data_IF_453924391113
#
_entry.id   IF_453924391113
#
_cell.length_a   1.000
_cell.length_b   1.000
_cell.length_c   1.000
_cell.angle_alpha   90.00
_cell.angle_beta   90.00
_cell.angle_gamma   90.00
#
_symmetry.space_group_name_H-M   'P 1'
#
loop_
_entity.id
_entity.type
_entity.pdbx_description
1 polymer ?
#
# COMPACT_ATOMS: atom_id res chain seq x y z
N UNK A 1 -12.12 3.61 -2.55
CA UNK A 1 -10.97 2.99 -2.32
C UNK A 1 -9.67 3.11 -3.16
N UNK A 2 -8.67 3.81 -2.33
CA UNK A 2 -7.49 3.51 -3.54
C UNK A 2 -7.00 2.01 -3.88
N UNK A 3 -6.36 2.24 -5.01
CA UNK A 3 -5.72 0.92 -5.64
C UNK A 3 -4.11 0.73 -5.45
N UNK A 4 -3.21 0.10 -4.97
CA UNK A 4 -1.88 0.40 -5.05
C UNK A 4 -1.49 -0.73 -5.37
N UNK A 5 -0.49 -0.77 -6.70
CA UNK A 5 -0.14 -1.87 -7.19
C UNK A 5 1.11 -2.09 -7.30
N UNK A 6 1.68 -3.30 -6.69
CA UNK A 6 2.88 -3.24 -7.25
C UNK A 6 3.38 -4.71 -8.00
N UNK A 7 4.13 -3.94 -9.00
CA UNK A 7 4.70 -5.11 -10.10
C UNK A 7 5.69 -5.34 -10.40
N UNK A 8 6.76 -6.24 -10.97
CA UNK A 8 7.82 -6.09 -11.34
C UNK A 8 8.21 -5.63 -12.58
N UNK A 9 9.52 -5.25 -12.84
CA UNK A 9 10.02 -4.76 -13.99
C UNK A 9 11.15 -5.22 -14.53
N UNK A 10 11.70 -5.20 -15.20
CA UNK A 10 13.35 -6.29 -15.74
C UNK A 10 14.34 -5.79 -14.74
N UNK A 11 14.53 -4.46 -14.61
CA UNK A 11 15.39 -3.65 -13.60
C UNK A 11 15.01 -3.54 -11.98
N UNK A 12 13.83 -3.97 -11.47
CA UNK A 12 13.33 -2.98 -10.63
C UNK A 12 11.72 -3.65 -10.20
N UNK A 13 11.39 -2.58 -9.70
CA UNK A 13 9.79 -2.61 -8.95
C UNK A 13 9.14 -1.66 -9.19
N UNK A 14 7.92 -1.44 -9.53
CA UNK A 14 7.02 -0.38 -9.25
C UNK A 14 5.76 -0.45 -8.40
N UNK A 15 5.23 0.43 -8.13
CA UNK A 15 4.73 0.92 -7.51
C UNK A 15 3.59 1.96 -7.67
N UNK A 16 1.91 1.65 -8.10
CA UNK A 16 1.29 2.95 -8.75
C UNK A 16 0.02 2.69 -8.03
N UNK A 17 -0.17 3.65 -7.93
CA UNK A 17 -1.59 4.30 -6.86
C UNK A 17 -2.50 4.63 -8.32
N UNK A 18 -4.06 4.54 -7.72
CA UNK A 18 -4.65 4.74 -8.77
C UNK A 18 -5.21 6.00 -8.40
N UNK A 19 -5.53 6.59 -9.67
CA UNK A 19 -6.00 8.54 -9.24
C UNK A 19 -4.27 9.22 -9.68
N UNK A 20 -3.22 8.68 -9.56
CA UNK A 20 -1.93 9.63 -9.66
C UNK A 20 -0.70 8.55 -10.61
N UNK A 21 -0.72 9.74 -12.01
CA UNK A 21 -0.38 9.01 -13.02
C UNK A 21 1.51 8.52 -13.44
N UNK A 22 2.13 9.19 -12.14
CA UNK A 22 3.48 8.42 -12.11
C UNK A 22 3.10 7.22 -11.35
N UNK A 23 4.35 6.42 -11.59
CA UNK A 23 4.66 5.14 -10.72
C UNK A 23 6.19 5.56 -10.13
N UNK A 24 6.40 4.67 -8.67
CA UNK A 24 7.30 5.33 -8.31
C UNK A 24 8.33 3.62 -8.19
N UNK A 25 9.35 3.88 -8.54
CA UNK A 25 10.18 2.53 -8.83
C UNK A 25 10.98 2.42 -7.84
N UNK A 26 11.48 1.11 -7.62
CA UNK A 26 12.35 0.51 -6.50
C UNK A 26 13.43 -0.80 -7.12
N UNK A 27 14.19 -0.45 -5.96
CA UNK A 27 15.19 -1.81 -6.61
C UNK A 27 14.60 -2.91 -6.07
N UNK A 28 14.05 -3.24 -5.15
CA UNK A 28 13.48 -4.62 -4.72
C UNK A 28 11.89 -4.63 -4.14
N UNK A 29 11.40 -5.84 -4.17
CA UNK A 29 10.10 -5.48 -3.97
C UNK A 29 9.88 -5.01 -3.06
N UNK A 30 10.87 -5.81 -2.09
CA UNK A 30 10.54 -5.88 -0.25
C UNK A 30 10.49 -3.95 0.02
N UNK A 31 11.37 -3.18 -0.51
CA UNK A 31 11.70 -1.61 -0.65
C UNK A 31 10.21 -1.36 -1.32
N UNK A 32 9.87 -1.39 -2.06
CA UNK A 32 8.48 -0.94 -3.02
C UNK A 32 7.23 -1.51 -2.03
N UNK A 33 7.37 -2.72 -1.35
CA UNK A 33 6.14 -3.23 0.00
C UNK A 33 6.45 -2.45 0.69
N UNK A 34 7.50 -2.09 1.37
CA UNK A 34 7.85 -1.45 2.51
C UNK A 34 6.81 0.18 2.27
N UNK A 35 7.02 1.00 0.94
CA UNK A 35 6.36 2.32 0.43
C UNK A 35 4.95 1.93 0.49
N UNK A 36 4.52 0.81 0.04
CA UNK A 36 3.28 0.93 -0.44
C UNK A 36 2.58 0.82 1.28
N UNK A 37 3.08 -0.15 2.33
CA UNK A 37 2.43 -0.24 3.29
C UNK A 37 2.32 1.12 4.44
N UNK A 38 3.78 2.32 3.65
CA UNK A 38 3.64 3.44 4.74
C UNK A 38 2.30 3.87 4.08
N UNK A 39 2.54 4.17 2.81
CA UNK A 39 1.33 5.14 2.26
C UNK A 39 -0.21 4.36 1.95
N UNK A 40 -0.34 3.27 2.65
CA UNK A 40 -1.29 2.99 2.44
C UNK A 40 -1.92 3.15 3.94
N UNK A 41 -0.98 3.01 5.15
CA UNK A 41 -1.31 3.82 6.13
C UNK A 41 -1.54 5.15 6.59
N UNK A 42 -1.01 5.40 5.78
CA UNK A 42 -0.90 7.55 5.62
C UNK A 42 -2.77 7.62 5.38
N UNK A 43 -2.88 6.60 3.77
CA UNK A 43 -4.20 7.17 3.42
C UNK A 43 -5.16 6.91 4.76
N UNK A 44 -5.50 5.83 5.07
CA UNK A 44 -5.92 5.43 5.77
C UNK A 44 -6.00 6.56 6.85
N UNK A 45 -5.04 6.74 8.03
CA UNK A 45 -5.33 8.21 8.84
C UNK A 45 -6.07 9.05 8.28
N UNK A 46 -6.25 9.50 7.27
CA UNK A 46 -6.69 10.52 5.88
C UNK A 46 -8.22 9.92 6.28
N UNK A 47 -8.75 8.85 6.46
CA UNK A 47 -9.97 8.28 6.30
C UNK A 47 -10.14 7.30 5.17
N UNK A 48 -9.51 7.23 4.32
CA UNK A 48 -9.58 6.47 2.60
C UNK A 48 -8.91 5.19 2.77
N UNK A 49 -9.61 4.09 2.13
CA UNK A 49 -9.21 2.85 2.54
C UNK A 49 -8.41 2.65 1.62
N UNK A 50 -7.78 1.92 1.36
CA UNK A 50 -7.31 1.45 0.27
C UNK A 50 -6.32 -0.05 0.26
N UNK A 51 -6.52 -0.67 -1.11
CA UNK A 51 -6.12 -2.02 -0.68
C UNK A 51 -4.66 -1.97 -1.73
N UNK A 52 -3.81 -2.91 -1.43
CA UNK A 52 -2.44 -3.12 -2.46
C UNK A 52 -2.83 -4.53 -2.60
N UNK A 53 -2.04 -4.63 -3.77
CA UNK A 53 -2.16 -5.90 -4.61
C UNK A 53 -0.65 -6.11 -5.22
N UNK A 54 0.39 -7.06 -5.04
CA UNK A 54 1.47 -7.80 -5.33
C UNK A 54 1.50 -8.44 -6.28
N UNK A 55 2.09 -8.08 -7.62
CA UNK A 55 2.43 -8.91 -8.50
C UNK A 55 3.89 -9.54 -8.53
N UNK A 56 3.42 -10.90 -8.99
CA UNK A 56 4.83 -11.86 -9.26
C UNK A 56 5.37 -12.04 -10.29
N UNK A 57 6.25 -12.24 -10.83
CA UNK A 57 6.93 -11.97 -12.06
C UNK A 57 6.25 -12.83 -13.51
N UNK A 58 5.41 -13.81 -13.03
CA UNK A 58 4.77 -14.86 -14.09
C UNK A 58 3.32 -14.32 -14.35
N UNK A 59 2.72 -12.75 -13.42
CA UNK A 59 1.77 -12.15 -13.57
C UNK A 59 0.58 -12.60 -12.60
N UNK A 60 1.11 -13.42 -11.76
CA UNK A 60 -0.04 -13.94 -11.06
C UNK A 60 0.07 -13.18 -9.83
N UNK A 61 -0.88 -13.05 -8.85
CA UNK A 61 -1.01 -11.92 -7.55
C UNK A 61 -0.32 -12.56 -6.47
N UNK A 62 0.55 -12.11 -5.98
CA UNK A 62 1.81 -12.81 -4.48
C UNK A 62 0.99 -12.61 -3.34
N UNK A 63 0.36 -11.29 -3.43
CA UNK A 63 -0.26 -11.20 -2.25
C UNK A 63 -1.86 -9.76 -2.35
N UNK A 64 -2.41 -9.78 -1.80
CA UNK A 64 -3.53 -8.44 -1.10
C UNK A 64 -3.28 -8.24 0.11
N UNK A 65 -3.46 -6.88 0.23
CA UNK A 65 -3.64 -6.56 1.49
C UNK A 65 -4.47 -5.30 2.10
N UNK A 66 -5.52 -5.34 3.04
CA UNK A 66 -6.19 -4.03 3.66
C UNK A 66 -5.87 -3.18 4.17
N UNK A 67 -6.33 -1.74 3.71
CA UNK A 67 -5.65 -1.17 5.11
C UNK A 67 -6.81 -0.43 5.06
N UNK A 68 -7.56 -0.46 5.72
CA UNK A 68 -8.75 -0.17 6.48
C UNK A 68 -8.87 1.55 6.81
N UNK A 69 -9.67 2.30 6.44
CA UNK A 69 -9.88 3.89 7.16
C UNK A 69 -9.40 3.62 8.89
N UNK A 70 -8.94 4.27 9.30
CA UNK A 70 -8.58 4.69 11.14
C UNK A 70 -9.38 5.96 11.28
N UNK A 71 -10.25 5.70 12.21
CA UNK A 71 -11.08 7.29 12.91
C UNK A 71 -9.70 7.39 14.52
N UNK A 72 -9.88 8.72 13.99
CA UNK A 72 -9.89 9.29 15.37
C UNK A 72 -9.32 8.69 16.74
N UNK A 73 -10.65 8.60 17.62
CA UNK A 73 -11.38 8.22 18.09
C UNK A 73 -10.62 6.41 18.00
N UNK A 74 -10.58 5.64 17.51
CA UNK A 74 -10.30 4.26 17.48
C UNK A 74 -8.83 4.89 17.67
N UNK A 75 -8.22 5.44 17.30
CA UNK A 75 -6.90 5.79 17.32
C UNK A 75 -5.75 6.02 18.56
N UNK A 76 -7.03 6.79 19.14
CA UNK A 76 -6.10 7.42 20.62
C UNK A 76 -6.94 6.64 21.62
N UNK A 77 -8.10 6.18 21.50
CA UNK A 77 -8.37 5.46 23.03
C UNK A 77 -7.84 4.24 22.78
N UNK A 78 -8.34 3.32 22.02
CA UNK A 78 -7.56 2.19 22.45
C UNK A 78 -6.13 2.05 22.83
N UNK A 79 -5.48 2.59 22.13
CA UNK A 79 -4.68 2.88 23.27
C UNK A 79 -4.17 2.87 24.43
N UNK A 80 -4.82 3.97 24.49
CA UNK A 80 -4.59 3.97 25.75
C UNK A 80 -5.39 3.64 26.69
N UNK A 81 -6.69 3.45 26.50
CA UNK A 81 -6.95 2.88 27.63
C UNK A 81 -6.63 1.66 27.47
N UNK A 82 -5.81 1.25 27.07
CA UNK A 82 -4.96 0.25 28.35
C UNK A 82 -4.46 0.89 29.23
#
# INVERSE_FOLDING_TARGET
MRLLEIQPLPMGWSLSVSGVPSAMLFRSGAEAEAAARRLGARLGRHGEPAKLVVRLRDGSIGGRFLFPPALPEEAAPLRRAA
#
